data_IF_729224665787
#
_entry.id   IF_729224665787
#
_cell.length_a   1.000
_cell.length_b   1.000
_cell.length_c   1.000
_cell.angle_alpha   90.00
_cell.angle_beta   90.00
_cell.angle_gamma   90.00
#
_symmetry.space_group_name_H-M   'P 1'
#
loop_
_entity.id
_entity.type
_entity.pdbx_description
1 polymer ?
#
# COMPACT_ATOMS: atom_id res chain seq x y z
N UNK A 1 17.39 22.02 -9.52
CA UNK A 1 16.61 20.84 -9.72
C UNK A 1 15.39 21.47 -10.68
N UNK A 2 14.88 21.19 -11.86
CA UNK A 2 13.69 21.58 -11.86
C UNK A 2 12.28 21.61 -11.07
N UNK A 3 11.57 22.33 -11.33
CA UNK A 3 10.15 22.15 -10.90
C UNK A 3 9.20 21.11 -11.59
N UNK A 4 8.54 20.26 -10.92
CA UNK A 4 7.82 18.76 -11.47
C UNK A 4 6.84 19.62 -12.09
N UNK A 5 5.90 19.01 -13.00
CA UNK A 5 5.19 19.07 -14.12
C UNK A 5 3.83 19.36 -13.29
N UNK A 6 3.82 18.05 -12.22
CA UNK A 6 2.35 17.98 -11.09
C UNK A 6 2.98 17.49 -9.58
N UNK A 7 2.22 18.30 -8.82
CA UNK A 7 2.75 18.25 -7.48
C UNK A 7 1.91 17.93 -7.11
N UNK A 8 1.53 16.55 -5.99
CA UNK A 8 0.25 16.09 -5.07
C UNK A 8 0.36 16.12 -3.58
N UNK A 9 -0.41 16.28 -3.24
CA UNK A 9 -0.57 15.97 -1.45
C UNK A 9 -1.49 14.97 -1.24
N UNK A 10 -1.17 14.37 -0.54
CA UNK A 10 -1.52 12.82 -0.09
C UNK A 10 -3.01 13.22 0.43
N UNK A 11 -2.98 14.82 1.57
CA UNK A 11 -4.24 15.13 1.81
C UNK A 11 -5.34 15.17 1.43
N UNK A 12 -5.09 15.35 -0.24
CA UNK A 12 -5.36 15.94 -1.56
C UNK A 12 -6.43 15.09 -2.21
N UNK A 13 -6.11 13.25 -2.29
CA UNK A 13 -6.30 12.21 -2.50
C UNK A 13 -6.86 11.20 -2.10
N UNK A 14 -7.51 11.50 -0.30
CA UNK A 14 -7.99 10.55 0.33
C UNK A 14 -9.25 9.96 -0.14
N UNK A 15 -10.28 10.56 -0.78
CA UNK A 15 -11.25 9.68 -1.49
C UNK A 15 -10.82 8.79 -2.49
N UNK A 16 -9.82 9.38 -3.38
CA UNK A 16 -9.72 8.23 -4.29
C UNK A 16 -8.73 6.94 -3.34
N UNK A 17 -7.77 7.40 -2.48
CA UNK A 17 -7.28 6.02 -1.65
C UNK A 17 -8.30 5.38 -1.54
N UNK A 18 -9.47 5.50 -0.73
CA UNK A 18 -10.39 5.00 -0.41
C UNK A 18 -11.09 4.36 -1.51
N UNK A 19 -11.27 4.77 -2.26
CA UNK A 19 -11.93 3.83 -3.56
C UNK A 19 -10.79 3.12 -3.89
N UNK A 20 -9.57 3.31 -3.79
CA UNK A 20 -8.91 2.58 -4.70
C UNK A 20 -8.48 1.21 -3.63
N UNK A 21 -8.60 1.10 -2.53
CA UNK A 21 -8.80 0.05 -1.44
C UNK A 21 -9.48 -0.63 -1.55
N UNK A 22 -10.90 0.11 -1.39
CA UNK A 22 -12.50 -0.95 -2.29
C UNK A 22 -12.23 -1.44 -2.92
N UNK A 23 -11.37 -0.87 -4.23
CA UNK A 23 -11.30 -1.63 -5.27
C UNK A 23 -10.06 -3.17 -5.12
N UNK A 24 -9.38 -3.03 -3.87
CA UNK A 24 -8.41 -4.12 -4.14
C UNK A 24 -9.56 -5.57 -3.29
N UNK A 25 -10.11 -5.19 -2.12
CA UNK A 25 -10.92 -5.37 -1.59
C UNK A 25 -12.06 -6.44 -2.50
N UNK A 26 -12.64 -5.43 -3.24
CA UNK A 26 -13.22 -6.29 -4.04
C UNK A 26 -12.98 -7.39 -4.83
N UNK A 27 -11.54 -6.99 -4.96
CA UNK A 27 -10.82 -8.45 -5.99
C UNK A 27 -10.24 -9.55 -5.32
N UNK A 28 -10.20 -9.63 -3.54
CA UNK A 28 -10.67 -10.40 -2.80
C UNK A 28 -8.57 -10.27 -3.15
N UNK A 29 -8.11 -9.17 -2.68
CA UNK A 29 -6.59 -8.86 -2.64
C UNK A 29 -6.18 -8.25 -1.17
N UNK A 30 -7.35 -7.65 -0.29
CA UNK A 30 -7.29 -6.88 0.66
C UNK A 30 -7.97 -7.54 1.99
N UNK A 31 -7.97 -7.23 3.20
CA UNK A 31 -9.01 -7.51 3.89
C UNK A 31 -9.25 -6.15 5.11
N UNK A 32 -10.25 -6.23 5.36
CA UNK A 32 -10.51 -5.04 6.97
C UNK A 32 -10.21 -6.24 8.59
N UNK A 33 -9.66 -5.34 9.08
CA UNK A 33 -9.68 -6.17 10.68
C UNK A 33 -9.61 -4.76 11.54
N UNK A 34 -10.60 -4.76 12.35
CA UNK A 34 -10.54 -3.66 13.35
C UNK A 34 -10.54 -2.15 13.08
N UNK A 35 -11.02 -1.84 12.03
CA UNK A 35 -10.94 -0.67 11.77
C UNK A 35 -9.92 -0.14 10.12
N UNK A 36 -8.23 -1.05 10.75
CA UNK A 36 -7.47 -0.91 9.31
C UNK A 36 -7.86 -1.80 8.19
N UNK A 37 -7.18 -1.83 7.19
CA UNK A 37 -6.82 -2.73 5.82
C UNK A 37 -5.69 -2.52 5.11
N UNK A 38 -5.33 -4.40 5.70
CA UNK A 38 -3.98 -4.78 4.96
C UNK A 38 -4.29 -5.35 3.56
N UNK A 39 -3.33 -5.68 2.93
CA UNK A 39 -3.39 -6.14 1.71
C UNK A 39 -2.48 -7.54 1.79
N UNK A 40 -3.68 -8.14 1.25
CA UNK A 40 -2.91 -9.95 1.18
C UNK A 40 -1.82 -10.38 0.59
N UNK A 41 -0.45 -10.69 0.94
CA UNK A 41 0.24 -10.89 -0.09
C UNK A 41 0.37 -11.94 -0.14
N UNK A 42 0.17 -12.70 0.32
CA UNK A 42 0.02 -14.46 0.13
C UNK A 42 -1.44 -14.80 -0.51
N UNK A 43 -2.40 -13.72 -0.86
CA UNK A 43 -3.35 -13.68 -1.86
C UNK A 43 -2.91 -13.02 -3.07
N UNK A 44 -2.72 -12.35 -3.16
CA UNK A 44 -1.93 -11.28 -4.61
C UNK A 44 -0.39 -12.67 -4.92
N UNK A 45 0.46 -12.99 -4.42
CA UNK A 45 1.28 -13.71 -5.53
C UNK A 45 0.85 -15.52 -5.74
N UNK A 46 0.13 -15.73 -5.05
CA UNK A 46 -0.82 -17.44 -5.79
C UNK A 46 -1.61 -17.17 -6.81
N UNK A 47 -1.94 -15.67 -7.35
CA UNK A 47 -2.28 -15.66 -8.53
C UNK A 47 -1.71 -15.36 -9.94
N UNK A 48 -2.08 -16.25 -10.95
CA UNK A 48 -1.59 -16.76 -11.79
C UNK A 48 -0.34 -15.18 -12.55
N UNK A 49 -1.16 -14.31 -13.06
CA UNK A 49 -0.14 -13.19 -13.04
C UNK A 49 0.28 -12.01 -12.16
N UNK A 50 0.69 -12.84 -10.93
CA UNK A 50 0.79 -11.02 -10.00
C UNK A 50 2.24 -12.42 -8.88
N UNK A 51 3.15 -11.24 -8.59
CA UNK A 51 3.99 -11.94 -8.14
C UNK A 51 4.73 -10.59 -7.36
N UNK A 52 5.14 -10.48 -5.93
CA UNK A 52 5.33 -10.04 -4.80
C UNK A 52 6.85 -10.11 -4.43
N UNK A 53 7.44 -9.08 -4.35
CA UNK A 53 8.97 -8.32 -4.22
C UNK A 53 9.84 -8.84 -5.35
N UNK A 54 9.10 -8.06 -6.34
CA UNK A 54 9.87 -8.25 -8.04
C UNK A 54 11.77 -7.75 -8.03
N UNK A 55 11.41 -6.78 -7.06
CA UNK A 55 12.60 -5.80 -7.12
C UNK A 55 13.53 -6.47 -6.17
N UNK A 56 13.38 -7.05 -5.31
CA UNK A 56 13.87 -7.66 -4.13
C UNK A 56 13.54 -8.63 -3.47
N UNK A 57 13.66 -9.85 -4.54
CA UNK A 57 13.22 -11.22 -4.71
C UNK A 57 13.51 -11.59 -3.41
N UNK A 58 14.94 -11.84 -2.70
CA UNK A 58 15.17 -12.16 -1.47
C UNK A 58 14.46 -12.00 -0.16
N UNK A 59 13.66 -10.62 -0.10
CA UNK A 59 12.96 -10.06 0.65
C UNK A 59 11.28 -10.99 0.75
N UNK A 60 11.66 -11.25 -0.40
CA UNK A 60 10.30 -12.27 -0.18
C UNK A 60 9.97 -13.17 1.41
N UNK A 61 8.76 -12.78 1.74
CA UNK A 61 8.80 -13.57 3.24
C UNK A 61 9.40 -12.57 3.93
N UNK A 62 10.21 -11.71 4.03
CA UNK A 62 11.17 -11.34 5.02
C UNK A 62 10.20 -9.98 5.92
N UNK A 63 9.40 -10.92 6.42
CA UNK A 63 8.62 -9.85 7.95
C UNK A 63 9.24 -9.06 8.79
N UNK A 64 10.37 -8.70 8.90
CA UNK A 64 11.13 -7.88 9.46
C UNK A 64 11.40 -6.57 8.88
N UNK A 65 11.93 -6.98 8.04
CA UNK A 65 11.90 -5.53 6.88
C UNK A 65 11.02 -4.99 6.69
N UNK A 66 9.79 -5.68 6.32
CA UNK A 66 8.02 -5.31 5.83
C UNK A 66 7.70 -4.33 7.41
N UNK A 67 8.22 -4.71 8.45
CA UNK A 67 7.21 -4.06 9.91
C UNK A 67 8.44 -2.39 9.47
N UNK A 68 9.19 -2.56 9.84
CA UNK A 68 10.41 -1.20 9.85
C UNK A 68 10.00 -0.25 8.32
N UNK A 69 9.47 -1.04 7.30
CA UNK A 69 8.68 -0.27 6.32
C UNK A 69 7.42 0.50 7.04
N UNK A 70 6.59 0.24 7.93
CA UNK A 70 4.93 0.74 8.24
C UNK A 70 4.91 1.44 9.10
N UNK A 71 6.60 2.52 9.43
CA UNK A 71 6.36 4.00 10.13
C UNK A 71 5.95 3.89 11.55
N UNK A 72 7.06 4.83 12.51
CA UNK A 72 6.89 4.80 13.91
C UNK A 72 5.74 4.63 14.57
N UNK A 73 4.54 5.40 13.94
CA UNK A 73 2.85 5.35 14.10
C UNK A 73 2.29 4.18 14.63
N UNK A 74 3.31 3.10 14.22
CA UNK A 74 2.40 1.54 14.26
C UNK A 74 3.46 0.63 15.08
N UNK A 75 3.58 1.27 15.91
CA UNK A 75 4.57 0.58 16.91
C UNK A 75 3.63 0.26 18.34
N UNK A 76 2.57 -0.79 18.39
CA UNK A 76 2.12 -1.20 19.55
C UNK A 76 1.67 -3.03 19.60
N UNK A 77 1.42 -3.19 20.45
CA UNK A 77 1.70 -4.65 21.11
C UNK A 77 -0.06 -5.70 20.22
N UNK A 78 -0.93 -4.48 19.75
CA UNK A 78 -1.99 -5.14 19.74
C UNK A 78 -1.87 -5.70 17.84
N UNK A 79 -0.80 -5.65 17.32
CA UNK A 79 -0.94 -5.88 15.80
C UNK A 79 -0.69 -7.21 15.42
N UNK A 80 0.07 -7.72 16.22
CA UNK A 80 0.15 -9.35 15.25
C UNK A 80 -1.04 -10.17 15.69
N UNK A 81 -1.87 -9.82 15.94
CA UNK A 81 -3.48 -10.34 15.92
C UNK A 81 -4.34 -10.11 14.97
N UNK A 82 -4.33 -8.65 14.47
CA UNK A 82 -5.03 -8.29 13.40
C UNK A 82 -4.59 -8.17 11.75
N UNK A 83 -3.43 -8.92 11.88
CA UNK A 83 -3.04 -9.60 10.49
C UNK A 83 -3.19 -10.86 10.46
N UNK A 84 -3.57 -11.29 9.42
CA UNK A 84 -3.80 -13.01 8.93
C UNK A 84 -2.77 -13.47 8.59
N UNK A 85 -1.37 -12.83 7.78
CA UNK A 85 -0.33 -13.23 7.25
C UNK A 85 1.12 -11.71 8.04
N UNK A 86 2.12 -12.08 8.93
CA UNK A 86 3.02 -11.39 9.12
C UNK A 86 3.59 -10.24 8.25
N UNK A 87 3.49 -10.74 6.64
CA UNK A 87 4.42 -10.30 5.48
C UNK A 87 2.93 -9.15 5.28
N UNK A 88 1.31 -9.25 5.67
CA UNK A 88 0.73 -8.44 5.41
C UNK A 88 1.06 -6.99 5.50
N UNK A 89 0.85 -6.04 4.60
CA UNK A 89 1.06 -4.23 5.08
C UNK A 89 0.05 -3.63 4.93
N UNK A 90 -0.54 -2.56 5.86
CA UNK A 90 -1.47 -1.80 5.81
C UNK A 90 -1.72 -0.98 5.03
N UNK A 91 -2.78 -0.61 3.61
CA UNK A 91 -3.13 -0.18 3.15
C UNK A 91 -4.10 1.17 3.44
N UNK A 92 -4.64 0.82 4.86
CA UNK A 92 -5.72 1.87 5.67
C UNK A 92 -5.14 1.74 7.40
N UNK A 93 -5.10 2.76 8.23
CA UNK A 93 -4.39 2.04 9.41
C UNK A 93 -5.68 2.88 10.57
N UNK A 94 -6.46 2.41 11.40
CA UNK A 94 -7.53 2.87 11.84
C UNK A 94 -7.05 4.20 13.25
N UNK A 95 -6.86 5.43 12.92
CA UNK A 95 -6.23 6.30 13.81
C UNK A 95 -7.37 6.65 15.19
N UNK A 96 -5.55 6.20 15.69
CA UNK A 96 -5.71 6.52 17.52
C UNK A 96 -6.34 7.87 17.71
N UNK A 97 -6.25 7.88 19.41
CA UNK A 97 -7.02 9.39 19.81
C UNK A 97 -6.19 10.30 19.58
N UNK A 98 -6.35 11.61 19.19
CA UNK A 98 -5.30 12.71 18.62
C UNK A 98 -4.26 12.92 17.48
N UNK A 99 -4.51 11.49 16.97
CA UNK A 99 -4.32 11.50 15.72
C UNK A 99 -5.04 11.83 14.44
N UNK A 100 -4.21 12.56 13.44
CA UNK A 100 -4.96 12.92 12.45
C UNK A 100 -5.91 11.65 11.65
N UNK A 101 -7.44 12.02 11.14
CA UNK A 101 -7.77 11.25 10.49
C UNK A 101 -8.78 11.96 9.63
N UNK A 102 -9.28 10.56 8.75
CA UNK A 102 -10.61 11.04 7.44
C UNK A 102 -11.53 10.04 7.70
N UNK A 103 -12.52 10.07 7.24
CA UNK A 103 -13.52 8.88 7.28
C UNK A 103 -13.20 8.36 6.28
N UNK A 104 -13.79 6.71 6.74
CA UNK A 104 -13.83 5.83 5.08
C UNK A 104 -14.75 4.72 5.39
N UNK A 105 -14.82 4.11 4.86
CA UNK A 105 -16.55 2.92 5.35
C UNK A 105 -15.69 1.70 6.20
N UNK A 106 -14.35 1.44 6.38
CA UNK A 106 -14.20 0.99 7.47
C UNK A 106 -13.46 2.05 9.10
N UNK A 107 -14.41 3.36 9.57
CA UNK A 107 -14.49 4.33 10.48
C UNK A 107 -13.03 5.46 10.03
N UNK A 108 -12.50 5.85 11.17
CA UNK A 108 -11.94 6.61 11.08
C UNK A 108 -10.55 5.89 11.07
N UNK A 109 -9.69 6.58 9.82
CA UNK A 109 -8.54 6.29 10.24
C UNK A 109 -7.61 7.10 8.73
N UNK A 110 -6.29 6.53 8.17
CA UNK A 110 -5.68 7.02 7.73
C UNK A 110 -4.64 6.49 6.36
N UNK A 111 -4.27 6.96 5.62
CA UNK A 111 -3.45 6.05 4.23
C UNK A 111 -2.54 5.58 5.21
N UNK A 112 -1.96 4.31 4.86
CA UNK A 112 -0.62 3.41 4.95
C UNK A 112 0.31 4.42 4.13
N UNK A 113 1.76 4.14 4.30
CA UNK A 113 2.16 5.38 3.64
C UNK A 113 2.22 4.66 1.84
N UNK A 114 2.89 2.71 1.54
CA UNK A 114 2.86 3.03 0.34
C UNK A 114 1.79 2.78 -0.35
N UNK A 115 0.27 3.09 -0.01
CA UNK A 115 -0.74 3.55 -0.46
C UNK A 115 -0.88 4.55 -1.38
N UNK A 116 0.18 6.13 -0.84
CA UNK A 116 -0.58 7.28 -0.91
C UNK A 116 0.15 7.15 -2.48
N UNK A 117 1.81 6.82 -2.67
CA UNK A 117 2.07 6.95 -4.26
C UNK A 117 1.61 5.92 -5.10
N UNK A 118 0.52 4.94 -4.81
CA UNK A 118 0.31 4.13 -5.75
C UNK A 118 -0.92 4.76 -6.19
N UNK A 119 -1.75 5.45 -5.15
CA UNK A 119 -2.98 5.84 -6.30
C UNK A 119 -2.80 7.42 -6.58
N UNK A 120 -1.82 8.41 -5.93
CA UNK A 120 -1.66 9.28 -6.58
C UNK A 120 -0.60 9.09 -8.16
N UNK A 121 0.02 8.24 -8.01
CA UNK A 121 0.83 8.16 -9.48
C UNK A 121 -0.07 7.26 -10.64
N UNK A 122 -1.05 6.28 -9.83
CA UNK A 122 -2.28 6.07 -10.72
C UNK A 122 -3.21 6.86 -11.16
N UNK A 123 -3.35 7.79 -10.24
CA UNK A 123 -4.30 8.72 -11.07
C UNK A 123 -4.17 9.92 -12.12
N UNK A 124 -2.70 9.55 -11.68
CA UNK A 124 -1.94 11.09 -13.30
C UNK A 124 -1.63 10.21 -14.58
N UNK A 125 -1.14 8.98 -14.08
CA UNK A 125 -0.26 8.02 -15.02
C UNK A 125 -0.98 6.69 -15.64
N UNK A 126 -2.15 6.86 -15.17
CA UNK A 126 -2.85 5.47 -15.04
C UNK A 126 -2.28 3.84 -14.94
N UNK A 127 -2.65 2.99 -15.98
CA UNK A 127 -2.18 1.75 -15.34
C UNK A 127 -0.92 1.26 -15.63
N UNK A 128 -0.31 2.19 -16.26
CA UNK A 128 1.40 2.17 -16.53
C UNK A 128 1.92 3.34 -16.59
N UNK A 129 2.89 2.89 -16.26
CA UNK A 129 4.50 3.96 -16.42
C UNK A 129 5.67 3.92 -16.98
N UNK A 130 6.05 4.82 -17.34
CA UNK A 130 7.40 4.45 -18.20
C UNK A 130 8.61 4.51 -17.07
N UNK A 131 9.09 4.75 -16.18
CA UNK A 131 9.59 5.32 -15.17
C UNK A 131 9.01 5.10 -13.77
N UNK A 132 9.28 4.52 -12.66
CA UNK A 132 9.85 4.92 -11.17
C UNK A 132 11.01 4.67 -10.34
N UNK A 133 10.48 6.35 -9.78
CA UNK A 133 12.30 5.78 -9.04
C UNK A 133 12.12 6.69 -7.61
N UNK A 134 12.91 6.70 -6.83
CA UNK A 134 13.50 6.93 -5.93
C UNK A 134 14.31 6.57 -5.13
N UNK A 135 14.89 6.95 -3.78
CA UNK A 135 16.17 6.40 -3.18
C UNK A 135 16.37 4.65 -3.10
N UNK A 136 17.26 4.67 -2.79
CA UNK A 136 17.88 2.83 -3.04
C UNK A 136 17.12 2.42 -1.78
N UNK A 137 16.51 3.13 -0.55
CA UNK A 137 16.19 2.63 0.49
C UNK A 137 14.67 2.70 0.41
N UNK A 138 14.29 3.13 -1.13
CA UNK A 138 12.77 2.94 -1.26
C UNK A 138 12.54 1.48 -1.70
N UNK A 139 13.50 1.03 -2.53
CA UNK A 139 13.09 -0.18 -3.10
C UNK A 139 12.03 -1.45 -2.80
N UNK A 140 12.50 -1.23 -1.41
CA UNK A 140 11.95 -2.36 -0.45
C UNK A 140 11.55 -1.93 0.83
N UNK A 141 10.41 -2.08 1.33
CA UNK A 141 9.46 -2.26 1.35
C UNK A 141 8.98 -1.22 0.35
N UNK A 142 9.08 -0.78 0.10
CA UNK A 142 8.21 0.90 -0.36
C UNK A 142 7.90 0.41 -2.11
N UNK A 143 8.59 0.46 -2.99
CA UNK A 143 8.41 0.83 -4.31
C UNK A 143 8.18 -0.74 -4.62
N UNK A 144 8.13 -2.33 -3.70
CA UNK A 144 7.69 -3.28 -4.15
C UNK A 144 5.70 -3.17 -3.76
N UNK A 145 5.70 -2.85 -2.45
CA UNK A 145 4.42 -2.63 -1.77
C UNK A 145 3.78 -1.97 -2.99
N UNK A 146 4.33 -0.66 -3.76
CA UNK A 146 3.59 0.03 -4.49
C UNK A 146 3.05 -1.20 -5.94
N UNK A 147 3.96 -1.41 -6.71
CA UNK A 147 3.66 -2.62 -7.31
C UNK A 147 2.79 -3.45 -7.29
N UNK A 148 2.86 -3.85 -6.15
CA UNK A 148 1.76 -4.54 -5.75
C UNK A 148 0.65 -4.77 -5.37
N UNK A 149 0.36 -2.96 -5.45
CA UNK A 149 -1.19 -2.38 -5.06
C UNK A 149 -1.29 -1.97 -6.14
N UNK A 150 -1.03 -1.62 -7.24
CA UNK A 150 -0.81 -1.51 -8.33
C UNK A 150 -1.12 -2.24 -9.47
N UNK A 151 -0.88 -3.41 -9.26
CA UNK A 151 -0.81 -4.45 -10.05
C UNK A 151 -2.26 -4.94 -9.80
N UNK A 152 -2.46 -5.25 -8.35
CA UNK A 152 -3.44 -5.34 -7.68
C UNK A 152 -5.02 -4.68 -8.31
N UNK A 153 -4.61 -3.07 -8.10
CA UNK A 153 -6.00 -2.57 -8.56
C UNK A 153 -6.25 -2.71 -9.83
N UNK A 154 -5.32 -2.41 -11.00
CA UNK A 154 -5.93 -2.76 -11.82
C UNK A 154 -5.56 -4.45 -13.12
N UNK A 155 -5.23 -5.04 -12.08
CA UNK A 155 -5.20 -6.91 -12.41
C UNK A 155 -4.43 -6.87 -13.35
N UNK A 156 -2.87 -6.06 -13.55
CA UNK A 156 -2.31 -6.53 -14.60
C UNK A 156 -0.65 -7.19 -13.83
N UNK A 157 0.47 -7.26 -14.70
CA UNK A 157 1.66 -7.28 -14.33
C UNK A 157 2.64 -6.76 -14.35
N UNK A 158 2.22 -5.73 -14.70
CA UNK A 158 3.07 -4.86 -15.30
C UNK A 158 3.15 -3.32 -15.52
N UNK A 159 2.85 -2.73 -14.02
CA UNK A 159 2.41 -1.31 -13.84
C UNK A 159 3.92 -0.53 -14.30
N UNK A 160 5.38 -0.86 -14.18
CA UNK A 160 6.42 -0.15 -14.31
C UNK A 160 6.87 -1.35 -15.45
#
# INVERSE_FOLDING_TARGET
VLRPNVLTRVSEYVPEIVAYIEKIIERGLAYESNGSVYFDVGGFDKRKNHHYAKLVPEAYGDASSLQEGEGDLSNGDDKLTEKRSPTDFALWKSSKAGEPWWNSPWGKGRPGWHIECSVMASVICGESLDIHTGGVDLKFPHHDNELAQAEAYFDNSHWV
#
